data_IF_278097005364
#
_entry.id   IF_278097005364
#
_cell.length_a   1.000
_cell.length_b   1.000
_cell.length_c   1.000
_cell.angle_alpha   90.00
_cell.angle_beta   90.00
_cell.angle_gamma   90.00
#
_symmetry.space_group_name_H-M   'P 1'
#
loop_
_entity.id
_entity.type
_entity.pdbx_description
1 polymer ?
#
# COMPACT_ATOMS: atom_id res chain seq x y z
N UNK A 1 13.54 5.72 43.36
CA UNK A 1 12.78 6.58 42.70
C UNK A 1 12.90 6.07 41.54
N UNK A 2 11.73 5.27 41.32
CA UNK A 2 11.89 4.88 39.30
C UNK A 2 11.32 6.27 38.47
N UNK A 3 12.00 6.62 37.58
CA UNK A 3 11.90 6.56 35.95
C UNK A 3 11.73 6.01 35.18
N UNK A 4 10.93 5.22 34.45
CA UNK A 4 11.08 4.61 33.61
C UNK A 4 11.08 5.10 32.61
N UNK A 5 11.88 5.28 31.35
CA UNK A 5 11.42 6.37 29.66
C UNK A 5 9.89 5.80 29.41
N UNK A 6 9.65 6.85 29.31
CA UNK A 6 8.24 7.31 28.74
C UNK A 6 8.70 6.81 27.40
N UNK A 7 8.47 5.33 26.71
CA UNK A 7 8.75 4.89 25.84
C UNK A 7 8.43 6.15 24.46
N UNK A 8 8.98 6.18 23.51
CA UNK A 8 9.26 6.54 22.15
C UNK A 8 7.98 5.74 21.56
N UNK A 9 6.83 4.98 22.22
CA UNK A 9 5.96 4.68 21.42
C UNK A 9 4.74 5.24 20.95
N UNK A 10 4.48 6.35 20.19
CA UNK A 10 3.27 6.63 20.37
C UNK A 10 2.89 7.53 18.62
N UNK A 11 4.21 7.85 18.20
CA UNK A 11 3.59 8.97 16.97
C UNK A 11 3.53 8.36 15.49
N UNK A 12 3.13 6.55 15.82
CA UNK A 12 2.51 5.71 14.61
C UNK A 12 1.01 5.99 15.37
N UNK A 13 0.49 5.89 16.57
CA UNK A 13 -0.87 5.75 16.96
C UNK A 13 -1.69 7.32 16.69
N UNK A 14 -1.43 8.57 16.46
CA UNK A 14 -2.01 9.39 16.26
C UNK A 14 -2.15 9.18 15.05
N UNK A 15 -1.81 8.42 13.62
CA UNK A 15 -2.10 8.61 12.56
C UNK A 15 -3.71 7.41 12.26
N UNK A 16 -4.72 8.70 11.68
CA UNK A 16 -5.88 8.25 11.24
C UNK A 16 -5.54 7.50 10.43
N UNK A 17 -6.10 5.77 10.75
CA UNK A 17 -6.30 4.50 10.11
C UNK A 17 -7.12 4.85 8.99
N UNK A 18 -6.71 4.55 7.75
CA UNK A 18 -7.80 4.13 6.76
C UNK A 18 -8.57 3.05 7.01
N UNK A 19 -10.04 3.68 6.86
CA UNK A 19 -11.12 2.70 6.50
C UNK A 19 -10.59 1.35 5.67
N UNK A 20 -10.83 0.01 5.51
CA UNK A 20 -10.74 -0.93 4.32
C UNK A 20 -11.24 -0.44 3.19
N UNK A 21 -12.75 0.32 2.66
CA UNK A 21 -12.75 0.88 1.66
C UNK A 21 -11.90 1.86 1.14
N UNK A 22 -11.50 2.95 2.21
CA UNK A 22 -10.47 3.77 1.84
C UNK A 22 -8.57 3.42 1.31
N UNK A 23 -8.91 2.32 2.11
CA UNK A 23 -7.31 1.84 1.42
C UNK A 23 -7.56 0.97 0.29
N UNK A 24 -8.67 0.23 -0.10
CA UNK A 24 -8.71 -0.22 -1.04
C UNK A 24 -9.16 0.57 -2.00
N UNK A 25 -9.49 1.50 -2.06
CA UNK A 25 -9.93 2.89 -2.84
C UNK A 25 -8.56 3.35 -3.72
N UNK A 26 -7.69 3.49 -2.74
CA UNK A 26 -6.36 3.79 -2.70
C UNK A 26 -5.29 3.03 -3.68
N UNK A 27 -5.47 1.56 -3.35
CA UNK A 27 -4.59 0.86 -4.48
C UNK A 27 -5.36 0.77 -5.75
N UNK A 28 -6.84 0.46 -5.63
CA UNK A 28 -7.44 0.68 -6.77
C UNK A 28 -6.93 1.78 -7.49
N UNK A 29 -6.84 2.99 -7.46
CA UNK A 29 -6.01 4.19 -8.39
C UNK A 29 -4.36 4.07 -8.17
N UNK A 30 -3.74 3.32 -7.47
CA UNK A 30 -2.27 3.16 -8.15
C UNK A 30 -2.13 2.23 -9.30
N UNK A 31 -3.73 1.09 -8.88
CA UNK A 31 -3.34 0.19 -9.97
C UNK A 31 -3.77 0.31 -11.56
N UNK A 32 -4.69 1.71 -11.37
CA UNK A 32 -5.04 2.62 -12.47
C UNK A 32 -4.16 3.25 -12.58
N UNK A 33 -3.37 4.04 -12.57
CA UNK A 33 -2.20 4.83 -12.79
C UNK A 33 -0.79 4.15 -13.28
N UNK A 34 -0.70 2.42 -12.75
CA UNK A 34 0.09 1.56 -13.02
C UNK A 34 0.20 1.15 -14.45
N UNK A 35 -1.04 0.20 -14.44
CA UNK A 35 -1.48 0.10 -15.94
C UNK A 35 -1.53 0.55 -17.11
N UNK A 36 -1.37 1.92 -17.31
CA UNK A 36 -0.87 2.51 -18.31
C UNK A 36 0.67 2.56 -19.07
N UNK A 37 1.41 2.63 -17.90
CA UNK A 37 2.80 2.87 -17.89
C UNK A 37 3.57 0.94 -18.44
N UNK A 38 2.93 0.07 -18.38
CA UNK A 38 3.28 -0.80 -19.01
C UNK A 38 3.49 -1.23 -20.22
N UNK A 39 2.85 -0.19 -21.27
CA UNK A 39 2.78 -0.24 -22.48
C UNK A 39 4.38 0.69 -23.17
N UNK A 40 4.72 1.28 -22.26
CA UNK A 40 5.84 2.13 -22.54
C UNK A 40 7.26 1.79 -21.61
N UNK A 41 6.91 0.70 -20.87
CA UNK A 41 8.06 0.77 -20.10
C UNK A 41 9.19 -0.58 -20.79
N UNK A 42 10.28 -0.38 -20.60
CA UNK A 42 11.55 -0.49 -20.55
C UNK A 42 11.40 -2.31 -20.36
N UNK A 43 12.23 -3.07 -21.04
CA UNK A 43 12.13 -4.95 -20.30
C UNK A 43 12.33 -4.96 -19.27
N UNK A 44 12.81 -3.97 -18.18
CA UNK A 44 13.25 -4.26 -16.77
C UNK A 44 12.23 -3.90 -16.09
N UNK A 45 11.93 -2.40 -16.37
CA UNK A 45 10.96 -1.32 -15.90
C UNK A 45 9.57 -2.20 -15.81
N UNK A 46 9.16 -2.81 -16.75
CA UNK A 46 7.68 -3.33 -17.53
C UNK A 46 8.22 -4.60 -16.20
N UNK A 47 9.23 -5.84 -16.02
CA UNK A 47 9.07 -6.79 -14.39
C UNK A 47 8.84 -6.26 -13.57
N UNK A 48 9.18 -5.25 -13.21
CA UNK A 48 8.51 -4.56 -11.83
C UNK A 48 7.59 -4.01 -11.75
N UNK A 49 7.17 -3.38 -12.41
CA UNK A 49 5.92 -2.50 -12.79
C UNK A 49 4.81 -4.15 -12.61
N UNK A 50 5.37 -5.24 -13.25
CA UNK A 50 3.79 -6.34 -13.24
C UNK A 50 4.43 -6.80 -12.05
N UNK A 51 5.11 -6.88 -11.06
CA UNK A 51 5.46 -8.01 -10.07
C UNK A 51 4.79 -6.58 -8.77
N UNK A 52 5.00 -5.57 -8.93
CA UNK A 52 3.85 -4.47 -7.96
C UNK A 52 2.78 -4.66 -8.53
N UNK A 53 1.99 -4.60 -9.31
CA UNK A 53 0.99 -4.25 -10.05
C UNK A 53 0.24 -5.72 -9.44
N UNK A 54 1.05 -6.97 -9.40
CA UNK A 54 0.16 -8.10 -8.97
C UNK A 54 0.13 -8.50 -7.61
N UNK A 55 1.30 -7.80 -6.48
CA UNK A 55 0.72 -7.21 -5.25
C UNK A 55 -0.13 -6.12 -5.03
N UNK A 56 -0.40 -5.28 -6.03
CA UNK A 56 -1.35 -4.26 -5.47
C UNK A 56 -3.17 -5.29 -5.59
N UNK A 57 -3.46 -6.25 -6.77
CA UNK A 57 -4.05 -6.50 -7.04
C UNK A 57 -4.15 -7.69 -6.07
N UNK A 58 -3.52 -8.47 -5.28
CA UNK A 58 -3.65 -9.22 -4.14
C UNK A 58 -4.13 -8.76 -3.14
N UNK A 59 -3.69 -7.63 -2.79
CA UNK A 59 -3.79 -6.65 -1.38
C UNK A 59 -5.36 -6.48 -1.61
N UNK A 60 -5.90 -6.25 -2.97
CA UNK A 60 -6.89 -5.46 -2.75
C UNK A 60 -8.41 -6.68 -2.75
N UNK A 61 -7.72 -7.43 -2.85
CA UNK A 61 -8.49 -8.86 -2.66
C UNK A 61 -8.53 -9.41 -1.40
N UNK A 62 -7.52 -9.26 -0.77
CA UNK A 62 -7.64 -9.53 0.63
C UNK A 62 -8.35 -8.48 1.77
N UNK A 63 -8.62 -7.39 0.99
CA UNK A 63 -9.37 -6.36 1.52
C UNK A 63 -10.49 -6.80 1.76
N UNK A 64 -11.41 -7.26 0.16
CA UNK A 64 -12.16 -7.41 -0.34
C UNK A 64 -13.61 -8.82 -0.03
N UNK A 65 -11.92 -9.57 0.28
CA UNK A 65 -12.60 -10.79 0.86
C UNK A 65 -13.59 -11.28 2.91
N UNK A 66 -12.83 -9.92 3.45
CA UNK A 66 -12.54 -9.59 4.97
C UNK A 66 -14.16 -9.00 4.88
#
# INVERSE_FOLDING_TARGET
MSRRPESERSDWTDLDLLTREEAAGRLQEEIADIEPRLGDADPGERELLQTRLHALREAVDELAAS
#
